data_IF_797782691732
#
_entry.id   IF_797782691732
#
_cell.length_a   1.000
_cell.length_b   1.000
_cell.length_c   1.000
_cell.angle_alpha   90.00
_cell.angle_beta   90.00
_cell.angle_gamma   90.00
#
_symmetry.space_group_name_H-M   'P 1'
#
loop_
_entity.id
_entity.type
_entity.pdbx_description
1 polymer ?
#
# COMPACT_ATOMS: atom_id res chain seq x y z
N UNK A 1 46.72 52.80 100.96
CA UNK A 1 45.42 52.00 101.10
C UNK A 1 44.62 52.22 100.10
N UNK A 2 44.00 53.31 99.36
CA UNK A 2 42.59 53.58 98.02
C UNK A 2 43.26 53.17 96.96
N UNK A 3 44.53 53.00 96.49
CA UNK A 3 44.71 52.97 95.41
C UNK A 3 44.64 51.02 94.68
N UNK A 4 44.95 49.89 95.76
CA UNK A 4 44.96 48.59 96.01
C UNK A 4 43.98 48.05 95.68
N UNK A 5 42.51 49.10 96.71
CA UNK A 5 41.14 48.39 96.01
C UNK A 5 40.27 49.00 95.11
N UNK A 6 40.83 50.34 94.19
CA UNK A 6 40.27 50.25 92.99
C UNK A 6 40.91 49.58 91.98
N UNK A 7 42.49 48.78 92.19
CA UNK A 7 42.29 47.81 91.27
C UNK A 7 41.78 46.61 91.48
N UNK A 8 41.69 46.18 92.32
CA UNK A 8 40.56 44.97 92.63
C UNK A 8 39.09 45.14 92.01
N UNK A 9 39.00 46.57 92.13
CA UNK A 9 37.55 46.56 91.72
C UNK A 9 37.32 46.64 89.93
N UNK A 10 38.54 47.04 89.65
CA UNK A 10 38.41 47.28 88.30
C UNK A 10 38.49 45.55 87.44
N UNK A 11 39.54 45.33 88.39
CA UNK A 11 40.07 43.50 87.92
C UNK A 11 38.47 42.83 87.89
N UNK A 12 37.89 42.82 89.04
CA UNK A 12 36.53 42.35 89.08
C UNK A 12 35.61 42.45 88.12
N UNK A 13 35.94 43.76 87.78
CA UNK A 13 34.62 44.20 86.78
C UNK A 13 34.90 44.01 85.51
N UNK A 14 36.00 43.69 85.28
CA UNK A 14 36.61 43.57 84.02
C UNK A 14 36.37 41.69 84.17
N UNK A 15 36.67 41.13 84.77
CA UNK A 15 36.31 39.61 84.97
C UNK A 15 34.91 39.32 84.99
N UNK A 16 34.04 40.21 85.51
CA UNK A 16 32.35 40.08 85.35
C UNK A 16 32.38 40.65 83.69
N UNK A 17 32.45 41.51 83.31
CA UNK A 17 32.34 41.94 82.17
C UNK A 17 32.90 41.11 80.58
N UNK A 18 33.96 40.24 81.33
CA UNK A 18 34.40 39.06 80.19
C UNK A 18 33.89 38.02 80.72
N UNK A 19 33.11 37.68 81.88
CA UNK A 19 32.49 36.62 82.11
C UNK A 19 30.91 36.78 81.47
N UNK A 20 30.27 38.09 81.39
CA UNK A 20 29.09 38.20 80.31
C UNK A 20 29.61 37.98 78.86
N UNK A 21 30.98 38.63 78.34
CA UNK A 21 30.56 39.17 77.22
C UNK A 21 30.96 37.11 76.17
N UNK A 22 31.75 36.33 77.76
CA UNK A 22 31.98 34.42 76.97
C UNK A 22 30.72 34.35 77.25
N UNK A 23 29.53 34.62 78.23
CA UNK A 23 28.31 33.53 78.34
C UNK A 23 27.04 34.61 77.28
N UNK A 24 27.73 35.94 76.73
CA UNK A 24 26.79 35.97 75.10
C UNK A 24 27.03 35.54 73.87
N UNK A 25 28.30 35.11 74.05
CA UNK A 25 29.37 34.22 72.78
C UNK A 25 28.79 33.00 72.40
N UNK A 26 28.13 32.37 73.51
CA UNK A 26 27.85 30.16 73.33
C UNK A 26 26.35 30.96 72.62
N UNK A 27 26.26 31.25 71.85
CA UNK A 27 24.53 30.73 70.84
C UNK A 27 25.39 30.34 69.95
N UNK A 28 26.66 29.88 69.39
CA UNK A 28 27.01 29.41 68.53
C UNK A 28 25.82 28.25 67.69
N UNK A 29 25.43 28.49 66.44
CA UNK A 29 23.99 28.25 65.66
C UNK A 29 24.36 26.43 66.20
N UNK A 30 23.86 25.96 67.09
CA UNK A 30 23.63 24.33 66.94
C UNK A 30 23.04 23.93 66.34
N UNK A 31 23.21 23.69 64.42
CA UNK A 31 22.55 23.19 63.61
C UNK A 31 21.83 22.11 64.44
N UNK A 32 20.61 22.13 63.77
CA UNK A 32 19.57 20.75 64.77
C UNK A 32 19.69 19.77 64.42
N UNK A 33 20.40 18.97 65.36
CA UNK A 33 21.00 17.43 65.20
C UNK A 33 19.57 16.75 64.88
N UNK A 34 20.04 15.67 63.72
CA UNK A 34 19.23 14.72 63.02
C UNK A 34 17.98 14.33 63.97
N UNK A 35 17.04 14.56 63.91
CA UNK A 35 15.76 14.82 64.74
C UNK A 35 15.34 12.98 64.58
N UNK A 36 14.02 12.43 65.63
CA UNK A 36 13.80 11.39 65.58
C UNK A 36 12.93 11.49 64.32
N UNK A 37 12.33 12.63 64.07
CA UNK A 37 11.39 12.59 63.16
C UNK A 37 11.45 12.46 61.62
N UNK A 38 13.28 13.23 61.61
CA UNK A 38 13.99 12.69 60.39
C UNK A 38 14.25 11.47 60.10
N UNK A 39 14.58 11.04 61.13
CA UNK A 39 14.59 9.08 61.23
C UNK A 39 13.94 8.43 60.75
N UNK A 40 12.85 8.90 61.22
CA UNK A 40 11.30 8.06 60.76
C UNK A 40 10.89 8.24 59.30
N UNK A 41 10.90 9.43 58.51
CA UNK A 41 10.85 9.58 57.69
C UNK A 41 12.18 9.15 56.62
N UNK A 42 13.19 8.97 57.05
CA UNK A 42 14.37 8.28 56.07
C UNK A 42 13.60 6.75 55.87
N UNK A 43 13.44 6.29 57.33
CA UNK A 43 12.62 4.79 57.32
C UNK A 43 11.69 4.34 56.18
N UNK A 44 10.60 5.49 56.39
CA UNK A 44 9.34 5.63 55.53
C UNK A 44 10.00 5.52 54.04
N UNK A 45 10.73 6.49 53.43
CA UNK A 45 11.82 6.74 52.05
C UNK A 45 11.79 5.48 51.99
N UNK A 46 13.16 4.99 52.55
CA UNK A 46 13.45 3.80 52.20
C UNK A 46 12.83 2.68 51.75
N UNK A 47 11.57 2.61 52.33
CA UNK A 47 10.23 1.31 52.80
C UNK A 47 9.80 1.29 51.08
N UNK A 48 9.49 3.10 50.51
CA UNK A 48 8.96 3.58 49.29
C UNK A 48 10.14 3.21 48.66
N UNK A 49 10.93 3.27 48.79
CA UNK A 49 12.11 3.25 47.56
C UNK A 49 12.63 1.24 47.30
N UNK A 50 12.28 0.59 48.15
CA UNK A 50 12.30 -1.04 48.32
C UNK A 50 10.83 -1.43 47.44
N UNK A 51 9.80 -0.66 47.90
CA UNK A 51 8.25 -1.05 46.87
C UNK A 51 8.58 -0.79 45.53
N UNK A 52 9.25 0.84 44.92
CA UNK A 52 9.33 1.45 43.90
C UNK A 52 10.25 0.35 43.16
N UNK A 53 11.69 0.28 43.61
CA UNK A 53 12.47 -1.41 43.56
C UNK A 53 11.74 -2.70 42.81
N UNK A 54 10.58 -3.04 43.65
CA UNK A 54 9.77 -3.92 43.53
C UNK A 54 9.50 -4.21 41.83
N UNK A 55 8.25 -2.90 41.96
CA UNK A 55 7.49 -2.32 40.83
C UNK A 55 8.47 -1.90 39.45
N UNK A 56 9.36 -1.60 39.60
CA UNK A 56 10.63 -1.68 38.16
C UNK A 56 10.77 -3.03 38.04
N UNK A 57 11.06 -4.22 38.60
CA UNK A 57 11.68 -5.37 38.57
C UNK A 57 10.16 -6.17 38.00
N UNK A 58 9.19 -5.47 38.39
CA UNK A 58 8.08 -6.50 37.47
C UNK A 58 7.74 -5.87 36.21
N UNK A 59 8.05 -3.99 36.23
CA UNK A 59 7.44 -3.98 34.80
C UNK A 59 8.94 -4.11 33.57
N UNK A 60 9.94 -4.54 34.06
CA UNK A 60 10.91 -4.99 33.58
C UNK A 60 11.13 -6.43 32.97
N UNK A 61 9.70 -7.26 33.70
CA UNK A 61 9.63 -8.98 33.21
C UNK A 61 8.42 -8.84 32.43
N UNK A 62 7.38 -7.54 32.53
CA UNK A 62 6.66 -7.35 31.25
C UNK A 62 7.24 -7.06 30.39
N UNK A 63 8.09 -6.10 30.03
CA UNK A 63 8.95 -5.72 28.90
C UNK A 63 9.87 -7.46 28.72
N UNK A 64 10.58 -8.01 28.99
CA UNK A 64 11.15 -9.28 28.32
C UNK A 64 9.56 -9.97 28.02
N UNK A 65 8.84 -10.19 28.27
CA UNK A 65 7.52 -10.81 28.06
C UNK A 65 7.08 -10.19 26.21
N UNK A 66 6.36 -8.74 26.59
CA UNK A 66 6.74 -8.35 25.32
C UNK A 66 7.52 -8.43 24.04
N UNK A 67 8.88 -8.14 24.61
CA UNK A 67 9.32 -8.79 23.83
C UNK A 67 9.53 -10.01 22.70
N UNK A 68 9.26 -11.24 24.00
CA UNK A 68 9.39 -12.56 23.26
C UNK A 68 8.04 -12.58 22.27
N UNK A 69 7.18 -11.74 22.49
CA UNK A 69 6.08 -11.43 21.92
C UNK A 69 6.08 -11.09 20.43
N UNK A 70 6.50 -10.02 20.89
CA UNK A 70 7.10 -9.08 19.15
C UNK A 70 8.02 -10.23 18.37
N UNK A 71 8.97 -10.76 19.12
CA UNK A 71 9.67 -11.55 17.82
C UNK A 71 8.81 -12.89 17.29
N UNK A 72 7.93 -13.57 18.01
CA UNK A 72 7.08 -14.43 17.73
C UNK A 72 5.65 -13.81 16.38
N UNK A 73 5.57 -12.91 16.77
CA UNK A 73 4.65 -12.08 15.50
C UNK A 73 5.33 -11.91 14.30
N UNK A 74 6.64 -11.43 14.58
CA UNK A 74 7.66 -11.29 13.80
C UNK A 74 8.20 -12.82 12.45
N UNK A 75 8.10 -13.74 13.31
CA UNK A 75 8.60 -14.98 12.96
C UNK A 75 7.26 -15.28 12.29
N UNK A 76 6.05 -15.25 12.59
CA UNK A 76 4.66 -15.05 11.56
C UNK A 76 4.80 -14.31 10.63
N UNK A 77 4.92 -13.66 10.95
CA UNK A 77 4.68 -12.26 9.58
C UNK A 77 5.90 -12.81 8.32
N UNK A 78 6.93 -13.18 8.31
CA UNK A 78 8.09 -13.67 7.79
C UNK A 78 7.18 -15.43 7.15
N UNK A 79 6.51 -16.04 7.94
CA UNK A 79 5.66 -17.22 7.28
C UNK A 79 5.11 -16.42 6.50
N UNK A 80 3.90 -15.89 6.62
CA UNK A 80 3.34 -15.16 6.06
C UNK A 80 3.47 -14.66 4.43
N UNK A 81 5.06 -13.72 4.50
CA UNK A 81 5.52 -13.27 3.75
C UNK A 81 6.24 -14.33 2.58
N UNK A 82 6.72 -15.78 3.05
CA UNK A 82 7.15 -16.73 2.32
C UNK A 82 5.35 -17.48 1.21
N UNK A 83 4.50 -17.09 2.37
CA UNK A 83 2.86 -17.92 2.20
C UNK A 83 2.60 -16.89 0.35
N UNK A 84 2.54 -15.44 0.56
CA UNK A 84 2.40 -14.77 -0.34
C UNK A 84 3.12 -15.23 -1.28
N UNK A 85 4.56 -14.93 -1.64
CA UNK A 85 5.67 -15.36 -2.40
C UNK A 85 5.34 -16.40 -3.13
N UNK A 86 4.69 -17.40 -2.85
CA UNK A 86 4.52 -18.86 -3.45
C UNK A 86 3.05 -18.52 -4.09
N UNK A 87 2.22 -17.50 -3.40
CA UNK A 87 0.83 -17.39 -4.04
C UNK A 87 1.13 -16.61 -5.49
N UNK A 88 2.21 -15.72 -5.36
CA UNK A 88 2.71 -14.58 -6.85
C UNK A 88 3.28 -15.29 -7.86
N UNK A 89 4.33 -16.48 -7.54
CA UNK A 89 4.27 -17.46 -8.33
C UNK A 89 3.27 -18.56 -8.83
N UNK A 90 2.73 -18.65 -8.55
CA UNK A 90 1.09 -19.46 -8.89
C UNK A 90 0.45 -18.67 -9.77
N UNK A 91 0.20 -16.85 -9.54
CA UNK A 91 -0.46 -16.21 -9.75
C UNK A 91 0.36 -16.36 -11.48
N UNK A 92 1.73 -15.93 -11.42
CA UNK A 92 2.70 -15.66 -12.72
C UNK A 92 2.29 -17.05 -13.52
N UNK A 93 2.57 -18.11 -12.76
CA UNK A 93 2.08 -19.83 -13.92
C UNK A 93 1.05 -19.24 -14.25
N UNK A 94 0.05 -18.74 -13.86
CA UNK A 94 -1.27 -19.04 -14.60
C UNK A 94 -1.54 -17.91 -15.22
N UNK A 95 -1.22 -16.67 -15.47
CA UNK A 95 -1.25 -15.59 -16.53
C UNK A 95 -0.58 -16.23 -17.27
N UNK A 96 1.02 -17.20 -17.40
CA UNK A 96 2.08 -17.03 -18.05
C UNK A 96 0.89 -18.12 -19.36
N UNK A 97 -0.09 -19.09 -18.61
CA UNK A 97 -0.67 -20.39 -19.46
C UNK A 97 -1.93 -19.28 -20.21
N UNK A 98 -2.46 -19.02 -19.49
CA UNK A 98 -3.86 -17.38 -19.91
C UNK A 98 -3.01 -16.92 -21.19
N UNK A 99 -1.86 -16.78 -21.41
CA UNK A 99 -1.41 -15.42 -22.52
C UNK A 99 -0.81 -16.93 -23.43
N UNK A 100 -0.39 -18.08 -23.02
CA UNK A 100 -0.35 -18.83 -24.13
C UNK A 100 -1.72 -19.18 -24.88
N UNK A 101 -2.77 -19.65 -23.87
CA UNK A 101 -4.20 -19.55 -24.09
C UNK A 101 -4.22 -18.56 -25.17
N UNK A 102 -4.50 -17.74 -24.67
CA UNK A 102 -4.76 -16.39 -25.77
C UNK A 102 -4.46 -16.04 -27.14
N UNK A 103 -2.83 -16.29 -26.80
CA UNK A 103 -2.21 -16.31 -28.30
C UNK A 103 -2.68 -17.42 -29.16
N UNK A 104 -2.42 -18.66 -28.84
CA UNK A 104 -3.66 -19.63 -29.83
C UNK A 104 -4.97 -19.34 -30.24
N UNK A 105 -5.77 -18.86 -29.37
CA UNK A 105 -7.10 -18.61 -29.61
C UNK A 105 -6.76 -17.05 -30.72
N UNK A 106 -6.25 -16.17 -30.51
CA UNK A 106 -5.50 -15.11 -31.53
C UNK A 106 -4.89 -15.12 -32.44
N UNK A 107 -4.26 -16.20 -32.86
CA UNK A 107 -3.37 -16.64 -33.67
C UNK A 107 -4.79 -17.41 -34.86
N UNK A 108 -5.83 -18.04 -34.20
CA UNK A 108 -6.76 -18.90 -35.17
C UNK A 108 -7.70 -17.81 -35.43
N UNK A 109 -8.04 -17.25 -34.78
CA UNK A 109 -9.15 -15.72 -35.24
C UNK A 109 -7.99 -15.30 -36.64
N UNK A 110 -7.36 -14.79 -36.27
CA UNK A 110 -6.08 -14.36 -37.46
C UNK A 110 -6.26 -15.18 -38.92
N UNK A 111 -5.89 -16.39 -38.55
CA UNK A 111 -6.02 -17.76 -39.43
C UNK A 111 -7.66 -17.59 -39.96
N UNK A 112 -8.87 -17.75 -39.04
CA UNK A 112 -9.96 -17.67 -39.81
C UNK A 112 -10.80 -16.32 -40.63
N UNK A 113 -10.12 -14.97 -39.77
CA UNK A 113 -10.50 -13.79 -41.22
C UNK A 113 -9.25 -13.69 -42.36
N UNK A 114 -8.21 -14.51 -42.01
CA UNK A 114 -6.92 -14.47 -43.13
C UNK A 114 -7.64 -15.58 -44.55
N UNK A 115 -8.14 -16.29 -43.85
CA UNK A 115 -9.16 -17.55 -45.08
C UNK A 115 -10.19 -16.83 -45.29
N UNK A 116 -11.43 -16.19 -44.55
CA UNK A 116 -12.16 -15.67 -44.91
C UNK A 116 -12.21 -14.83 -46.28
N UNK A 117 -11.19 -13.68 -46.28
CA UNK A 117 -10.71 -12.69 -46.74
C UNK A 117 -10.39 -13.08 -48.06
N UNK A 118 -9.53 -14.06 -47.81
CA UNK A 118 -9.06 -15.11 -49.22
C UNK A 118 -9.83 -15.78 -50.32
N UNK A 119 -11.06 -15.96 -49.40
CA UNK A 119 -12.07 -17.26 -49.87
C UNK A 119 -12.90 -16.42 -50.43
N UNK A 120 -13.45 -14.94 -50.26
CA UNK A 120 -14.44 -13.57 -50.97
C UNK A 120 -14.03 -13.33 -52.13
N UNK A 121 -12.21 -13.83 -52.42
CA UNK A 121 -11.39 -13.18 -53.81
C UNK A 121 -11.76 -14.57 -54.44
N UNK A 122 -11.44 -15.89 -54.61
CA UNK A 122 -11.82 -16.94 -55.28
C UNK A 122 -13.36 -17.40 -55.59
N UNK A 123 -14.26 -17.37 -54.53
CA UNK A 123 -15.39 -18.34 -55.36
C UNK A 123 -15.99 -17.20 -56.08
N UNK A 124 -16.02 -15.87 -55.69
CA UNK A 124 -16.80 -14.40 -57.17
C UNK A 124 -16.31 -14.87 -58.87
N UNK A 125 -15.02 -15.47 -58.61
CA UNK A 125 -14.56 -15.17 -59.87
C UNK A 125 -15.36 -17.00 -60.85
N UNK A 126 -15.46 -17.84 -59.68
CA UNK A 126 -15.77 -19.45 -60.27
C UNK A 126 -17.42 -18.75 -60.88
N UNK A 127 -18.37 -18.52 -59.67
CA UNK A 127 -20.04 -18.06 -59.95
C UNK A 127 -19.75 -17.26 -60.91
N UNK A 128 -19.24 -15.99 -61.52
CA UNK A 128 -19.33 -15.30 -62.66
C UNK A 128 -19.29 -15.92 -63.82
N UNK A 129 -18.27 -17.06 -64.03
CA UNK A 129 -18.01 -17.93 -64.74
C UNK A 129 -18.80 -19.31 -65.35
N UNK A 130 -19.52 -19.73 -64.34
CA UNK A 130 -20.80 -20.88 -64.15
C UNK A 130 -22.05 -20.52 -64.98
N UNK A 131 -22.52 -19.13 -64.51
CA UNK A 131 -23.49 -18.35 -65.03
C UNK A 131 -23.55 -17.89 -65.94
N UNK A 132 -22.41 -17.36 -66.62
CA UNK A 132 -22.13 -16.84 -67.89
C UNK A 132 -21.78 -17.74 -68.78
N UNK A 133 -21.22 -18.94 -69.18
CA UNK A 133 -21.15 -19.70 -69.97
C UNK A 133 -23.15 -20.62 -69.81
N UNK A 134 -23.64 -20.62 -69.04
CA UNK A 134 -24.62 -21.30 -68.73
C UNK A 134 -26.02 -20.23 -69.73
N UNK A 135 -25.38 -18.80 -69.39
CA UNK A 135 -26.81 -17.85 -70.50
C UNK A 135 -25.73 -18.05 -71.69
N UNK A 136 -24.71 -17.79 -72.08
CA UNK A 136 -24.44 -18.17 -73.52
C UNK A 136 -24.23 -19.58 -74.51
N UNK A 137 -25.01 -21.01 -73.83
CA UNK A 137 -24.50 -22.06 -73.91
C UNK A 137 -26.47 -21.87 -74.19
N UNK A 138 -26.84 -21.59 -73.76
CA UNK A 138 -28.90 -21.99 -73.30
C UNK A 138 -29.42 -21.05 -74.30
N UNK A 139 -28.79 -20.21 -75.11
CA UNK A 139 -29.49 -19.71 -76.06
C UNK A 139 -30.43 -18.41 -75.57
N UNK A 140 -30.77 -18.48 -74.37
CA UNK A 140 -31.49 -17.65 -73.70
C UNK A 140 -31.28 -16.15 -73.83
N UNK A 141 -30.10 -15.85 -73.89
CA UNK A 141 -30.27 -14.38 -74.47
C UNK A 141 -30.50 -14.04 -75.75
N UNK A 142 -30.04 -14.63 -76.90
CA UNK A 142 -30.29 -14.38 -78.18
C UNK A 142 -31.99 -14.77 -78.08
N UNK A 143 -33.09 -15.80 -77.36
CA UNK A 143 -34.54 -15.60 -77.36
C UNK A 143 -34.54 -14.67 -76.72
N UNK A 144 -34.46 -14.01 -75.84
CA UNK A 144 -35.05 -13.13 -74.52
C UNK A 144 -34.76 -11.66 -75.88
N UNK A 145 -33.66 -11.39 -76.62
CA UNK A 145 -33.17 -10.44 -77.51
C UNK A 145 -34.34 -10.16 -79.04
N UNK A 146 -34.72 -11.88 -79.16
CA UNK A 146 -35.89 -11.62 -80.08
C UNK A 146 -36.94 -11.44 -79.82
N UNK A 147 -37.78 -12.29 -78.56
CA UNK A 147 -38.48 -11.16 -77.97
C UNK A 147 -38.70 -10.37 -77.51
N UNK A 148 -37.75 -9.30 -77.02
CA UNK A 148 -37.59 -7.98 -76.38
C UNK A 148 -37.97 -6.68 -78.13
N UNK A 149 -37.39 -7.92 -79.00
CA UNK A 149 -37.42 -7.00 -80.71
C UNK A 149 -38.63 -7.24 -81.13
N UNK A 150 -39.41 -8.25 -80.88
CA UNK A 150 -40.87 -8.93 -81.53
C UNK A 150 -41.87 -7.66 -80.25
N UNK A 151 -41.21 -7.71 -79.15
CA UNK A 151 -42.45 -6.66 -78.30
C UNK A 151 -41.86 -5.37 -78.58
N UNK A 152 -40.80 -4.79 -79.21
CA UNK A 152 -40.36 -3.61 -79.65
C UNK A 152 -40.96 -3.05 -81.07
N UNK A 153 -41.63 -3.89 -81.78
CA UNK A 153 -41.98 -3.91 -82.76
C UNK A 153 -43.80 -3.55 -82.74
N UNK A 154 -44.22 -4.01 -81.52
CA UNK A 154 -45.22 -3.54 -81.02
C UNK A 154 -45.84 -2.22 -79.96
N UNK A 155 -44.98 -1.98 -79.79
CA UNK A 155 -44.74 -0.53 -78.50
C UNK A 155 -43.35 0.10 -78.25
N UNK A 156 -43.96 1.48 -79.11
CA UNK A 156 -43.10 2.58 -78.66
C UNK A 156 -41.91 2.69 -77.91
N UNK A 157 -42.50 2.97 -76.85
CA UNK A 157 -41.56 3.06 -75.70
C UNK A 157 -40.62 2.06 -75.60
N UNK A 158 -40.64 1.02 -75.93
CA UNK A 158 -39.83 -0.14 -75.59
C UNK A 158 -38.69 -0.27 -77.10
N UNK A 159 -39.08 0.45 -77.78
CA UNK A 159 -38.16 0.25 -79.14
C UNK A 159 -37.22 1.58 -78.68
N UNK A 160 -37.67 2.55 -78.38
CA UNK A 160 -36.93 3.65 -78.18
C UNK A 160 -35.85 3.73 -76.85
N UNK A 161 -35.80 2.74 -75.95
CA UNK A 161 -35.13 1.97 -74.77
C UNK A 161 -34.10 1.32 -75.65
N UNK A 162 -34.57 0.27 -76.70
CA UNK A 162 -33.63 -0.69 -77.32
C UNK A 162 -32.32 0.34 -77.98
N UNK A 163 -33.01 1.09 -78.90
CA UNK A 163 -32.38 1.65 -79.69
C UNK A 163 -31.39 2.80 -78.54
N UNK A 164 -31.80 3.36 -77.64
CA UNK A 164 -30.43 3.63 -76.46
C UNK A 164 -29.63 2.69 -76.16
N UNK A 165 -29.61 1.68 -76.27
CA UNK A 165 -28.66 0.53 -75.69
C UNK A 165 -27.91 -0.11 -76.98
N UNK A 166 -28.11 0.72 -78.20
CA UNK A 166 -27.40 -0.19 -79.46
C UNK A 166 -27.92 -2.02 -79.51
N UNK A 167 -29.07 -2.01 -79.19
CA UNK A 167 -29.63 -3.74 -79.21
C UNK A 167 -30.28 -3.70 -80.28
N UNK A 168 -31.20 -2.69 -81.17
CA UNK A 168 -31.50 -2.41 -82.52
C UNK A 168 -31.55 -1.35 -83.48
#
# INVERSE_FOLDING_TARGET
MKKQQRVWLVVFLMAMLIGVLTASGSVLAQEPGFTRQDRDLLIELRTRMLEIDKRFEQINKIFEQIDKRFEQIDKRFEQVDKRFEQVDKRFDQLMHFLYILAGIFTSLVVAVIGFAYWDRRTIVSQAKKETKEDLEREGRLRDVILALREFAAKNEDLASILRSYHLL
#
